data_IF_286764674092
#
_entry.id   IF_286764674092
#
_cell.length_a   1.000
_cell.length_b   1.000
_cell.length_c   1.000
_cell.angle_alpha   90.00
_cell.angle_beta   90.00
_cell.angle_gamma   90.00
#
_symmetry.space_group_name_H-M   'P 1'
#
loop_
_entity.id
_entity.type
_entity.pdbx_description
1 polymer ?
#
# COMPACT_ATOMS: atom_id res chain seq x y z
N UNK A 1 15.16 2.72 16.22
CA UNK A 1 13.87 3.25 16.38
C UNK A 1 14.00 3.77 17.87
N UNK A 2 14.98 4.10 18.67
CA UNK A 2 14.47 4.28 19.82
C UNK A 2 15.99 5.78 19.68
N UNK A 3 16.42 5.93 19.54
CA UNK A 3 17.90 6.69 19.15
C UNK A 3 17.35 7.86 18.17
N UNK A 4 16.17 8.72 18.39
CA UNK A 4 15.98 9.74 17.80
C UNK A 4 16.81 10.94 17.83
N UNK A 5 17.20 11.38 16.97
CA UNK A 5 17.67 12.87 16.73
C UNK A 5 16.24 14.04 17.26
N UNK A 6 16.83 15.03 18.10
CA UNK A 6 15.78 15.96 18.74
C UNK A 6 15.03 17.02 17.86
N UNK A 7 16.60 17.54 16.69
CA UNK A 7 16.21 18.27 15.87
C UNK A 7 15.70 17.51 14.65
N UNK A 8 15.57 16.72 14.69
CA UNK A 8 15.36 15.77 13.32
C UNK A 8 13.45 15.62 13.59
N UNK A 9 13.34 14.98 12.73
CA UNK A 9 11.39 14.25 12.49
C UNK A 9 10.77 15.70 11.72
N UNK A 10 11.95 15.96 10.75
CA UNK A 10 11.36 17.41 9.78
C UNK A 10 10.51 17.02 8.63
N UNK A 11 9.39 17.72 8.19
CA UNK A 11 8.46 16.93 7.36
C UNK A 11 8.47 18.01 6.29
N UNK A 12 8.63 18.06 5.08
CA UNK A 12 8.74 18.56 3.90
C UNK A 12 7.84 18.70 2.84
N UNK A 13 7.52 19.06 2.41
CA UNK A 13 6.09 18.92 0.78
C UNK A 13 7.38 19.03 -0.33
N UNK A 14 7.39 18.41 -1.31
CA UNK A 14 7.77 18.49 -2.29
C UNK A 14 7.25 18.91 -3.54
N UNK A 15 7.42 19.85 -4.40
CA UNK A 15 6.77 20.22 -5.60
C UNK A 15 7.24 19.74 -6.89
N UNK A 16 6.01 19.19 -7.46
CA UNK A 16 6.26 18.51 -8.59
C UNK A 16 6.52 19.67 -9.74
N UNK A 17 7.30 19.31 -10.53
CA UNK A 17 7.80 20.19 -11.78
C UNK A 17 6.80 20.57 -12.67
N UNK A 18 5.62 19.23 -12.89
CA UNK A 18 4.55 19.35 -14.08
C UNK A 18 5.14 18.28 -15.30
N UNK A 19 6.54 18.36 -15.42
CA UNK A 19 7.20 17.80 -16.50
C UNK A 19 8.25 16.57 -16.01
N UNK A 20 8.57 14.87 -16.10
CA UNK A 20 8.92 13.99 -15.89
C UNK A 20 10.27 14.18 -17.41
N UNK A 21 10.10 15.42 -17.97
CA UNK A 21 11.18 14.82 -19.37
C UNK A 21 12.38 16.18 -19.47
N UNK A 22 11.78 16.90 -18.34
CA UNK A 22 12.50 18.15 -17.82
C UNK A 22 13.66 17.78 -16.97
N UNK A 23 13.49 16.72 -16.45
CA UNK A 23 14.67 16.24 -15.34
C UNK A 23 14.55 17.81 -14.12
N UNK A 24 13.92 18.17 -13.89
CA UNK A 24 13.46 19.52 -13.30
C UNK A 24 13.91 18.92 -11.91
N UNK A 25 14.59 18.87 -11.06
CA UNK A 25 14.71 18.84 -9.06
C UNK A 25 13.03 19.17 -9.06
N UNK A 26 12.83 18.62 -8.09
CA UNK A 26 11.58 19.08 -7.15
C UNK A 26 12.49 19.66 -6.27
N UNK A 27 11.16 20.54 -5.88
CA UNK A 27 11.62 21.62 -5.15
C UNK A 27 11.13 21.52 -3.86
N UNK A 28 11.72 21.39 -2.61
CA UNK A 28 11.73 21.15 -0.97
C UNK A 28 10.58 22.47 -0.89
N UNK A 29 9.78 22.20 0.18
CA UNK A 29 9.16 23.36 1.09
C UNK A 29 9.14 22.71 2.43
N UNK A 30 9.18 23.68 3.52
CA UNK A 30 9.57 23.31 5.03
C UNK A 30 8.21 23.13 5.88
N UNK A 31 7.16 22.81 5.93
CA UNK A 31 6.37 22.37 6.35
C UNK A 31 6.43 22.44 8.08
N UNK A 32 6.91 21.36 9.11
CA UNK A 32 7.33 22.17 10.23
C UNK A 32 7.94 20.85 10.63
N UNK A 33 8.40 20.23 11.94
CA UNK A 33 8.87 19.22 12.53
C UNK A 33 8.22 18.35 13.99
N UNK A 34 8.76 17.77 14.20
CA UNK A 34 8.55 16.89 15.42
C UNK A 34 9.83 16.23 15.95
N UNK A 35 10.22 16.26 17.16
CA UNK A 35 11.19 14.56 17.31
C UNK A 35 10.35 13.67 17.07
N UNK A 36 11.26 12.66 16.74
CA UNK A 36 10.69 11.16 15.93
C UNK A 36 9.73 11.14 15.14
N UNK A 37 9.30 11.76 14.33
CA UNK A 37 8.34 12.66 13.33
C UNK A 37 7.99 10.96 12.36
N UNK A 38 7.10 10.10 12.48
CA UNK A 38 7.35 8.91 11.98
C UNK A 38 6.28 8.42 11.16
N UNK A 39 4.94 8.87 11.34
CA UNK A 39 3.41 8.50 10.51
C UNK A 39 3.29 9.96 9.91
N UNK A 40 2.63 10.21 8.65
CA UNK A 40 1.67 11.01 8.51
C UNK A 40 0.96 10.81 7.65
N UNK A 41 -0.48 11.84 7.73
CA UNK A 41 -1.47 11.34 6.76
C UNK A 41 -2.03 13.08 6.62
N UNK A 42 -2.76 12.99 5.25
CA UNK A 42 -2.55 14.12 4.54
C UNK A 42 -4.43 14.28 4.57
N UNK A 43 -4.95 15.31 4.28
CA UNK A 43 -6.06 15.26 4.08
C UNK A 43 -7.04 16.26 4.50
N UNK A 44 -8.06 16.86 4.60
CA UNK A 44 -9.14 17.77 5.30
C UNK A 44 -10.07 17.04 6.26
N UNK A 45 -9.09 17.60 7.87
CA UNK A 45 -9.94 16.54 8.98
C UNK A 45 -10.79 17.86 9.85
N UNK A 46 -10.30 18.84 9.68
CA UNK A 46 -10.95 19.89 9.88
C UNK A 46 -12.08 20.83 9.46
N UNK A 47 -11.49 21.06 8.27
CA UNK A 47 -12.21 21.79 7.15
C UNK A 47 -12.32 21.09 5.87
N UNK A 48 -12.41 21.60 4.56
CA UNK A 48 -12.51 21.13 3.38
C UNK A 48 -11.85 21.79 2.06
N UNK A 49 -11.07 23.25 2.59
CA UNK A 49 -11.10 24.33 1.15
C UNK A 49 -9.50 23.86 1.06
N UNK A 50 -8.66 23.72 2.16
CA UNK A 50 -7.45 23.74 2.34
C UNK A 50 -6.86 22.05 2.55
N UNK A 51 -5.65 22.24 2.48
CA UNK A 51 -4.82 20.52 2.48
C UNK A 51 -4.03 20.65 4.27
N UNK A 52 -4.18 19.89 4.78
CA UNK A 52 -4.07 19.63 6.21
C UNK A 52 -3.28 18.17 6.65
N UNK A 53 -2.40 17.96 7.60
CA UNK A 53 -1.12 17.00 7.55
C UNK A 53 -1.62 16.83 9.43
N UNK A 54 -1.89 15.63 9.15
CA UNK A 54 -2.04 15.24 10.97
C UNK A 54 -0.05 14.43 11.04
N UNK A 55 0.58 14.77 11.81
CA UNK A 55 1.75 14.46 12.11
C UNK A 55 2.10 13.45 13.23
N UNK A 56 2.42 11.85 13.45
CA UNK A 56 2.58 11.07 14.23
C UNK A 56 3.64 10.59 14.33
N UNK A 57 4.64 11.31 15.89
CA UNK A 57 5.59 10.89 16.17
C UNK A 57 5.36 9.44 17.23
N UNK A 58 6.31 8.61 16.82
CA UNK A 58 6.65 7.05 17.51
C UNK A 58 6.57 7.12 18.84
N UNK A 59 7.75 8.11 19.51
CA UNK A 59 7.79 8.47 20.92
C UNK A 59 8.08 9.53 21.13
N UNK A 60 7.46 10.21 22.30
CA UNK A 60 8.09 11.44 22.90
C UNK A 60 9.40 11.60 22.91
N UNK A 61 10.60 11.07 22.92
CA UNK A 61 11.93 11.30 23.15
C UNK A 61 12.56 10.09 23.25
N UNK A 62 14.11 10.62 22.70
CA UNK A 62 15.28 9.30 22.84
C UNK A 62 14.68 8.65 23.80
N UNK A 63 14.91 7.37 23.50
CA UNK A 63 14.68 6.28 24.56
C UNK A 63 13.63 6.13 25.47
N UNK A 64 12.61 6.62 24.97
CA UNK A 64 11.35 6.75 25.85
C UNK A 64 10.08 6.41 25.21
N UNK A 65 9.32 4.92 25.73
CA UNK A 65 8.55 4.63 25.42
C UNK A 65 6.82 4.22 26.05
N UNK A 66 7.02 4.95 26.73
CA UNK A 66 6.20 5.15 27.82
C UNK A 66 5.26 6.52 27.77
N UNK A 67 6.19 7.68 27.62
CA UNK A 67 5.36 8.76 27.29
C UNK A 67 4.48 9.17 26.41
N UNK A 68 3.50 9.85 26.51
CA UNK A 68 2.36 10.12 25.88
C UNK A 68 3.06 10.91 24.27
N UNK A 69 2.82 10.01 23.57
CA UNK A 69 3.34 10.53 22.16
C UNK A 69 2.32 12.19 21.53
N UNK A 70 2.76 13.47 21.27
CA UNK A 70 2.41 14.67 20.46
C UNK A 70 1.77 13.99 19.32
N UNK A 71 0.17 14.54 19.06
CA UNK A 71 -0.22 14.53 17.38
C UNK A 71 -0.52 15.83 17.59
N UNK A 72 -0.24 15.89 15.88
CA UNK A 72 0.10 17.61 15.62
C UNK A 72 -0.77 17.35 14.48
N UNK A 73 -1.24 18.52 14.16
CA UNK A 73 -2.07 18.92 13.05
C UNK A 73 -1.45 20.05 12.70
N UNK A 74 -0.87 19.90 10.84
CA UNK A 74 -0.34 21.07 10.31
C UNK A 74 -1.27 21.63 9.50
N UNK A 75 -1.50 22.86 9.05
CA UNK A 75 -2.49 23.40 8.22
C UNK A 75 -2.21 24.14 6.94
N UNK A 76 -2.32 24.03 5.61
CA UNK A 76 -1.65 24.92 4.61
C UNK A 76 -1.70 26.35 4.70
N UNK A 77 -0.98 27.29 5.00
CA UNK A 77 -1.05 28.57 4.86
C UNK A 77 -1.51 29.37 3.05
N UNK A 78 -1.80 30.39 3.24
CA UNK A 78 -2.37 30.76 2.15
C UNK A 78 -1.25 31.37 0.84
N UNK A 79 -0.42 31.31 1.30
CA UNK A 79 0.98 31.48 0.24
C UNK A 79 1.67 30.34 0.81
N UNK A 80 1.37 28.96 0.23
CA UNK A 80 2.47 27.69 0.53
C UNK A 80 3.51 27.67 -0.12
N UNK A 81 4.04 28.46 -1.16
CA UNK A 81 5.24 28.64 -2.07
C UNK A 81 6.30 29.40 -1.21
N UNK A 82 6.20 30.28 -0.02
CA UNK A 82 6.89 30.96 0.24
C UNK A 82 6.53 31.04 2.14
N UNK A 83 5.91 29.98 2.59
CA UNK A 83 6.10 29.91 3.62
C UNK A 83 7.05 29.14 4.43
N UNK A 84 7.56 30.33 5.38
CA UNK A 84 8.97 29.39 6.59
C UNK A 84 8.40 28.37 7.25
N UNK A 85 7.54 27.95 7.41
CA UNK A 85 6.86 27.16 8.18
C UNK A 85 5.22 26.90 8.14
N UNK A 86 3.99 25.76 8.61
CA UNK A 86 3.15 25.53 8.03
C UNK A 86 2.54 25.73 9.31
N UNK A 87 1.39 26.97 9.91
CA UNK A 87 0.49 26.72 11.12
C UNK A 87 0.19 25.38 11.09
N UNK A 88 0.29 25.04 12.92
CA UNK A 88 0.15 23.67 13.86
C UNK A 88 -0.47 23.98 15.06
N UNK A 89 -0.63 22.70 14.95
CA UNK A 89 -1.31 22.71 16.61
C UNK A 89 -0.94 21.50 17.25
N UNK A 90 -0.94 21.25 18.72
CA UNK A 90 -1.32 20.18 19.40
C UNK A 90 -2.53 19.61 19.23
N UNK A 91 -2.76 18.16 19.01
CA UNK A 91 -4.33 17.77 18.99
C UNK A 91 -4.43 17.15 20.09
N UNK A 92 -3.27 16.41 21.14
CA UNK A 92 -3.39 15.60 21.77
C UNK A 92 -2.18 15.04 22.28
N UNK A 93 -1.51 14.97 23.87
CA UNK A 93 -0.33 14.57 24.26
C UNK A 93 -0.98 13.66 25.27
N UNK A 94 -2.26 12.88 25.24
CA UNK A 94 -2.58 12.56 26.57
C UNK A 94 -2.73 10.90 26.60
N UNK A 95 -3.08 9.90 25.33
CA UNK A 95 -3.70 8.81 25.31
C UNK A 95 -2.73 7.91 24.68
N UNK A 96 -1.47 8.29 23.71
CA UNK A 96 -0.99 6.97 23.13
C UNK A 96 0.69 7.25 23.45
N UNK A 97 1.24 5.86 23.89
CA UNK A 97 3.03 5.87 24.05
C UNK A 97 3.00 5.86 23.00
N UNK A 98 2.95 5.21 21.90
CA UNK A 98 3.37 4.63 20.68
C UNK A 98 2.56 4.62 19.32
N UNK A 99 2.57 5.13 18.14
CA UNK A 99 1.78 4.93 17.16
C UNK A 99 2.51 4.76 16.27
N UNK A 100 1.68 3.36 15.33
CA UNK A 100 2.98 2.97 14.66
C UNK A 100 2.12 2.98 13.13
N UNK A 101 0.86 3.33 13.23
CA UNK A 101 -0.07 3.72 11.90
C UNK A 101 -1.34 3.99 12.12
N UNK A 102 -1.81 4.69 11.10
CA UNK A 102 -2.92 5.78 11.05
C UNK A 102 -4.15 5.65 10.17
N UNK A 103 -5.21 5.59 10.20
CA UNK A 103 -6.01 5.32 9.34
C UNK A 103 -7.42 6.66 9.37
N UNK A 104 -7.64 7.19 8.69
CA UNK A 104 -8.89 8.06 8.57
C UNK A 104 -10.12 7.50 7.91
N UNK A 105 -10.97 7.40 9.19
CA UNK A 105 -12.38 6.50 8.81
C UNK A 105 -13.48 8.09 8.59
N UNK A 106 -14.59 7.85 7.86
CA UNK A 106 -15.66 9.18 7.63
C UNK A 106 -16.38 8.58 9.02
N UNK A 107 -16.96 9.82 9.36
CA UNK A 107 -17.64 10.31 10.58
C UNK A 107 -18.85 9.50 10.67
N UNK A 108 -19.75 8.70 11.34
CA UNK A 108 -20.55 8.03 11.49
C UNK A 108 -20.46 6.32 11.13
N UNK A 109 -19.17 5.93 10.31
CA UNK A 109 -18.56 4.84 10.01
C UNK A 109 -18.27 3.98 11.54
N UNK A 110 -18.20 4.35 12.76
CA UNK A 110 -17.57 3.74 13.93
C UNK A 110 -18.54 4.78 15.00
N UNK A 111 -19.06 5.61 14.93
CA UNK A 111 -19.83 6.26 16.58
C UNK A 111 -20.63 5.70 17.35
N UNK A 112 -21.49 4.31 16.39
CA UNK A 112 -22.24 3.58 16.84
C UNK A 112 -22.48 2.01 16.91
N UNK A 113 -20.71 1.68 16.84
CA UNK A 113 -20.55 0.45 16.64
C UNK A 113 -19.80 -0.24 18.31
N UNK A 114 -19.70 -1.27 18.77
CA UNK A 114 -19.40 -1.91 19.70
C UNK A 114 -18.10 -2.98 19.12
N UNK A 115 -17.02 -2.89 19.50
CA UNK A 115 -15.84 -3.46 18.95
C UNK A 115 -15.44 -4.85 19.55
N UNK A 116 -15.55 -5.94 18.79
CA UNK A 116 -15.18 -6.99 19.66
C UNK A 116 -13.41 -7.49 18.70
N UNK A 117 -12.51 -8.14 19.91
CA UNK A 117 -11.72 -8.32 19.14
C UNK A 117 -11.81 -9.57 18.88
N UNK A 118 -11.01 -10.39 17.32
CA UNK A 118 -11.28 -11.84 17.37
C UNK A 118 -9.00 -11.76 16.84
N UNK A 119 -8.63 -13.18 17.83
CA UNK A 119 -7.29 -13.40 17.51
C UNK A 119 -7.71 -14.08 16.26
N UNK A 120 -7.05 -13.75 15.21
CA UNK A 120 -7.06 -14.64 13.56
C UNK A 120 -6.00 -15.47 14.01
N UNK A 121 -4.44 -15.50 14.24
CA UNK A 121 -3.35 -15.44 13.57
C UNK A 121 -2.12 -15.17 15.38
N UNK A 122 -0.95 -16.32 15.09
CA UNK A 122 0.11 -15.94 16.47
C UNK A 122 1.28 -16.35 15.59
N UNK A 123 1.93 -15.35 14.64
CA UNK A 123 3.31 -15.63 13.99
C UNK A 123 4.39 -15.87 14.84
N UNK A 124 4.52 -16.11 15.92
CA UNK A 124 5.27 -16.52 17.08
C UNK A 124 5.41 -15.35 18.27
N UNK A 125 6.07 -15.45 19.09
CA UNK A 125 6.71 -14.75 20.31
C UNK A 125 7.49 -13.93 19.73
N UNK A 126 7.12 -12.19 20.73
CA UNK A 126 7.99 -11.31 20.78
C UNK A 126 9.46 -11.37 20.78
N UNK A 127 10.81 -11.12 20.29
CA UNK A 127 12.34 -11.37 20.55
C UNK A 127 12.52 -10.48 21.95
N UNK A 128 13.57 -10.35 21.98
CA UNK A 128 14.36 -10.11 23.79
C UNK A 128 13.81 -8.45 23.60
N UNK A 129 13.60 -8.02 22.22
CA UNK A 129 13.23 -6.57 22.30
C UNK A 129 11.60 -6.20 21.98
N UNK A 130 11.27 -7.14 22.22
CA UNK A 130 9.85 -7.34 22.51
C UNK A 130 9.01 -7.34 20.70
N UNK A 131 9.80 -7.42 19.82
CA UNK A 131 9.36 -7.25 18.28
C UNK A 131 8.72 -8.36 18.16
N UNK A 132 8.30 -8.25 16.93
CA UNK A 132 7.88 -9.24 15.87
C UNK A 132 8.20 -8.86 14.56
N UNK A 133 7.67 -9.94 13.52
CA UNK A 133 7.37 -9.83 11.94
C UNK A 133 6.73 -9.15 11.40
N UNK A 134 5.61 -9.03 12.05
CA UNK A 134 4.19 -8.15 11.39
C UNK A 134 4.72 -6.43 11.37
N UNK A 135 4.41 -5.59 10.36
CA UNK A 135 4.64 -4.20 10.17
C UNK A 135 3.60 -3.87 9.57
N UNK A 136 2.67 -4.27 8.60
CA UNK A 136 2.03 -3.63 7.90
C UNK A 136 0.72 -4.06 7.80
N UNK A 137 -0.37 -3.70 7.57
CA UNK A 137 -1.89 -4.16 7.13
C UNK A 137 -2.59 -2.72 5.94
N UNK A 138 -2.94 -3.54 4.93
CA UNK A 138 -3.82 -2.57 4.01
C UNK A 138 -5.07 -3.38 3.64
N UNK A 139 -6.20 -2.91 3.28
CA UNK A 139 -7.51 -3.43 3.20
C UNK A 139 -7.89 -2.98 1.45
N UNK A 140 -8.64 -3.39 0.94
CA UNK A 140 -9.04 -3.42 -0.46
C UNK A 140 -10.06 -4.79 -0.89
N UNK A 141 -11.33 -4.39 -1.59
CA UNK A 141 -12.16 -5.38 -2.22
C UNK A 141 -10.90 -6.05 -3.64
N UNK A 142 -10.11 -6.87 -3.50
CA UNK A 142 -9.17 -7.74 -4.12
C UNK A 142 -9.64 -8.35 -4.75
N UNK A 143 -11.37 -8.98 -5.02
CA UNK A 143 -11.66 -10.04 -5.60
C UNK A 143 -13.15 -9.12 -6.58
N UNK A 144 -13.09 -8.18 -6.01
CA UNK A 144 -14.65 -7.34 -6.48
C UNK A 144 -16.09 -7.85 -5.79
N UNK A 145 -15.76 -8.66 -4.83
CA UNK A 145 -17.42 -8.89 -4.18
C UNK A 145 -18.08 -7.81 -3.37
N UNK A 146 -17.33 -7.09 -2.88
CA UNK A 146 -17.85 -5.90 -2.39
C UNK A 146 -17.39 -5.93 -1.00
N UNK A 147 -16.73 -7.11 -0.14
CA UNK A 147 -16.20 -7.18 1.31
C UNK A 147 -14.85 -6.64 0.83
N UNK A 148 -14.12 -5.80 1.79
CA UNK A 148 -12.46 -5.88 1.60
C UNK A 148 -12.07 -7.07 2.57
N UNK A 149 -10.50 -7.72 1.44
CA UNK A 149 -9.78 -8.34 1.72
C UNK A 149 -8.86 -7.44 2.55
N UNK A 150 -8.07 -8.41 3.30
CA UNK A 150 -6.72 -7.36 3.77
C UNK A 150 -5.87 -8.24 3.87
N UNK A 151 -4.36 -7.58 3.30
CA UNK A 151 -2.74 -7.95 3.37
C UNK A 151 -2.03 -7.44 4.61
N UNK A 152 -1.53 -8.62 5.13
CA UNK A 152 -0.03 -8.45 6.18
C UNK A 152 0.35 -8.71 5.74
N UNK A 153 1.73 -7.51 6.02
CA UNK A 153 3.22 -7.36 5.79
C UNK A 153 4.30 -8.27 6.53
N UNK A 154 4.89 -9.03 6.91
CA UNK A 154 6.01 -9.51 7.69
C UNK A 154 7.42 -9.34 6.84
N UNK A 155 7.72 -8.59 7.61
CA UNK A 155 9.48 -8.04 7.74
C UNK A 155 10.51 -9.36 7.25
N UNK A 156 10.16 -10.39 8.38
CA UNK A 156 11.00 -11.61 8.30
C UNK A 156 11.47 -11.68 9.99
N UNK A 157 12.27 -12.60 10.33
CA UNK A 157 12.69 -13.68 9.47
C UNK A 157 11.55 -14.51 8.98
N UNK A 158 12.51 -16.06 8.15
CA UNK A 158 11.57 -16.74 8.14
C UNK A 158 11.23 -18.01 9.49
N UNK A 159 10.05 -18.48 9.31
CA UNK A 159 9.12 -18.72 8.11
C UNK A 159 8.03 -17.84 7.95
N UNK A 160 7.97 -16.65 8.57
CA UNK A 160 6.63 -15.87 9.10
C UNK A 160 6.94 -14.07 7.86
N UNK A 161 8.28 -14.34 7.07
CA UNK A 161 8.58 -13.36 6.45
C UNK A 161 7.89 -13.04 5.09
N UNK A 162 6.85 -12.12 4.52
CA UNK A 162 6.06 -12.72 3.84
C UNK A 162 4.91 -11.54 3.09
N UNK A 163 3.85 -11.85 2.55
CA UNK A 163 2.55 -11.32 2.68
C UNK A 163 1.90 -12.30 2.64
N UNK A 164 1.00 -11.90 3.63
CA UNK A 164 -0.71 -12.90 3.99
C UNK A 164 -2.00 -12.26 3.47
N UNK A 165 -2.78 -12.96 2.57
CA UNK A 165 -3.58 -12.51 2.00
C UNK A 165 -5.06 -13.03 3.09
N UNK A 166 -5.56 -12.20 3.59
CA UNK A 166 -7.00 -12.99 4.33
C UNK A 166 -8.46 -11.93 3.55
N UNK A 167 -8.96 -13.36 3.27
CA UNK A 167 -10.46 -13.00 2.77
C UNK A 167 -11.68 -13.46 4.02
N UNK A 168 -12.60 -12.67 4.35
CA UNK A 168 -13.88 -12.93 5.06
C UNK A 168 -14.60 -13.75 4.52
N UNK A 169 -14.57 -14.86 5.48
CA UNK A 169 -15.75 -15.89 5.62
C UNK A 169 -16.89 -15.84 5.89
N UNK A 170 -16.70 -15.25 7.57
CA UNK A 170 -17.83 -14.80 8.47
C UNK A 170 -17.66 -13.97 9.29
N UNK A 171 -17.38 -12.61 8.92
CA UNK A 171 -16.36 -11.71 10.19
C UNK A 171 -16.95 -11.42 11.74
N UNK A 172 -19.21 -11.99 11.61
CA UNK A 172 -19.32 -11.87 12.58
C UNK A 172 -19.04 -13.21 14.05
N UNK A 173 -18.77 -14.15 13.14
CA UNK A 173 -17.54 -15.52 13.88
C UNK A 173 -16.44 -15.28 13.92
N UNK A 174 -15.79 -14.11 13.13
CA UNK A 174 -14.23 -14.27 13.25
C UNK A 174 -13.55 -15.07 12.03
N UNK A 175 -14.04 -15.73 11.03
CA UNK A 175 -13.89 -16.39 10.34
C UNK A 175 -13.18 -16.19 9.17
N UNK A 176 -11.44 -16.40 9.07
CA UNK A 176 -11.07 -16.27 7.53
C UNK A 176 -10.53 -17.03 7.08
N UNK A 177 -10.62 -16.74 5.82
CA UNK A 177 -9.60 -17.50 4.72
C UNK A 177 -8.17 -16.74 4.91
N UNK A 178 -7.15 -18.15 4.52
CA UNK A 178 -5.75 -17.13 4.46
C UNK A 178 -4.90 -17.87 3.73
N UNK A 179 -4.01 -16.88 2.92
CA UNK A 179 -2.93 -17.96 2.20
C UNK A 179 -1.81 -16.55 2.30
N UNK A 180 -0.60 -17.54 2.13
CA UNK A 180 0.66 -16.88 1.91
C UNK A 180 0.75 -16.65 0.57
N UNK A 181 0.89 -15.18 0.04
CA UNK A 181 1.19 -15.61 -1.18
C UNK A 181 2.63 -14.57 -1.49
N UNK A 182 3.69 -14.44 -0.87
CA UNK A 182 4.58 -13.89 -0.84
C UNK A 182 5.57 -14.69 0.35
N UNK A 183 6.70 -14.98 -0.04
CA UNK A 183 7.50 -15.21 0.79
C UNK A 183 8.91 -14.33 0.88
N UNK A 184 8.73 -13.20 0.35
CA UNK A 184 10.07 -11.68 0.60
C UNK A 184 9.74 -11.08 1.68
N UNK A 185 10.45 -10.41 2.25
CA UNK A 185 10.71 -9.38 2.96
C UNK A 185 9.96 -8.09 2.70
N UNK A 186 8.39 -7.91 3.39
CA UNK A 186 7.74 -7.23 3.29
C UNK A 186 7.93 -5.86 4.27
N UNK A 187 8.07 -4.73 4.13
CA UNK A 187 7.86 -3.26 5.07
C UNK A 187 6.56 -3.03 4.56
N UNK A 188 6.37 -2.37 3.44
CA UNK A 188 5.12 -1.92 3.21
C UNK A 188 3.89 -2.52 1.80
N UNK A 189 3.50 -2.23 1.83
CA UNK A 189 2.46 -2.47 0.94
C UNK A 189 1.88 -0.98 0.21
N UNK A 190 1.31 -1.25 -1.28
CA UNK A 190 1.16 -0.07 -1.81
C UNK A 190 0.06 -0.40 -2.64
N UNK A 191 -1.09 -0.11 -2.85
CA UNK A 191 -2.51 -0.65 -3.68
C UNK A 191 -2.56 0.18 -4.69
N UNK A 192 -3.22 -0.27 -5.99
CA UNK A 192 -3.55 0.58 -7.05
C UNK A 192 -3.51 -0.63 -8.26
N UNK A 193 -4.44 -0.23 -9.15
CA UNK A 193 -4.33 -0.57 -10.30
C UNK A 193 -2.96 -0.26 -11.31
N UNK A 194 -1.89 -1.20 -11.37
CA UNK A 194 -1.00 -0.79 -11.69
C UNK A 194 -0.51 -1.07 -13.44
N UNK A 195 -1.49 -1.62 -13.98
CA UNK A 195 -1.34 -2.17 -15.78
C UNK A 195 -2.69 -1.51 -16.29
N UNK A 196 -3.70 -0.84 -15.50
CA UNK A 196 -4.90 -0.68 -16.12
C UNK A 196 -5.84 -1.21 -16.60
N UNK A 197 -5.68 -2.59 -15.45
CA UNK A 197 -6.30 -3.87 -16.14
C UNK A 197 -7.84 -3.60 -15.08
N UNK A 198 -7.89 -3.10 -14.45
CA UNK A 198 -9.44 -2.46 -13.71
C UNK A 198 -8.83 -3.39 -12.44
N UNK A 199 -8.16 -4.07 -12.17
CA UNK A 199 -7.80 -4.94 -10.73
C UNK A 199 -7.09 -4.21 -9.92
N UNK A 200 -7.16 -4.11 -8.65
CA UNK A 200 -6.60 -3.74 -7.55
C UNK A 200 -5.06 -4.97 -7.33
N UNK A 201 -3.98 -4.38 -8.09
CA UNK A 201 -2.54 -4.60 -7.75
C UNK A 201 -2.32 -4.32 -6.55
N UNK A 202 -0.91 -4.68 -6.26
CA UNK A 202 0.08 -4.67 -4.69
C UNK A 202 1.18 -4.70 -5.18
N UNK A 203 1.71 -3.47 -4.43
CA UNK A 203 3.66 -3.96 -4.56
C UNK A 203 4.19 -3.72 -3.31
N UNK A 204 5.52 -4.11 -2.97
CA UNK A 204 5.92 -3.84 -2.01
C UNK A 204 7.48 -3.31 -2.02
N UNK A 205 7.82 -3.69 -0.72
CA UNK A 205 9.43 -2.68 -0.62
C UNK A 205 9.95 -3.87 0.28
N UNK A 206 11.08 -4.17 0.18
CA UNK A 206 11.76 -5.39 1.21
C UNK A 206 11.99 -4.31 2.47
N UNK A 207 11.98 -5.16 3.67
CA UNK A 207 12.56 -4.52 5.33
C UNK A 207 13.87 -4.78 5.27
N UNK A 208 14.51 -3.88 5.12
CA UNK A 208 16.07 -3.49 5.47
C UNK A 208 16.20 -2.18 6.24
N UNK A 209 16.55 -2.42 7.71
CA UNK A 209 17.16 -1.11 8.18
C UNK A 209 18.45 -1.69 9.19
N UNK A 210 19.28 -0.90 9.10
CA UNK A 210 20.28 -1.33 9.76
C UNK A 210 20.12 -1.09 10.82
N UNK A 211 20.69 -2.03 11.91
CA UNK A 211 20.64 -2.23 13.53
C UNK A 211 19.65 -2.80 14.06
N UNK A 212 18.39 -2.75 12.99
CA UNK A 212 17.11 -3.64 13.43
C UNK A 212 16.58 -4.85 12.85
N UNK A 213 16.18 -5.06 11.19
CA UNK A 213 16.66 -6.14 10.61
C UNK A 213 16.83 -5.57 8.95
N UNK A 214 18.21 -6.72 8.72
CA UNK A 214 18.25 -6.31 7.42
C UNK A 214 18.04 -7.85 6.59
N UNK A 215 17.16 -7.42 5.83
CA UNK A 215 16.72 -8.44 5.07
C UNK A 215 17.78 -8.57 3.62
N UNK A 216 18.16 -9.24 3.23
CA UNK A 216 19.09 -10.05 2.50
C UNK A 216 18.21 -9.10 0.50
N UNK A 217 19.35 -8.54 -0.38
CA UNK A 217 18.41 -8.54 -1.66
C UNK A 217 17.61 -7.71 -1.73
N UNK A 218 17.73 -6.44 -1.00
CA UNK A 218 16.45 -5.14 -1.40
C UNK A 218 15.96 -5.21 -2.58
N UNK A 219 14.37 -5.25 -2.84
CA UNK A 219 13.25 -5.24 -3.98
C UNK A 219 12.25 -4.60 -3.69
N UNK A 220 11.72 -3.42 -4.88
CA UNK A 220 10.71 -3.33 -4.89
C UNK A 220 9.94 -4.04 -6.00
N UNK A 221 9.12 -4.95 -5.36
CA UNK A 221 8.28 -5.87 -6.38
C UNK A 221 6.58 -5.60 -6.41
N UNK A 222 6.27 -5.58 -7.94
CA UNK A 222 4.69 -5.49 -8.36
C UNK A 222 4.26 -7.01 -8.34
N UNK A 223 2.92 -7.08 -7.87
CA UNK A 223 2.27 -8.45 -7.93
C UNK A 223 0.66 -8.19 -8.10
N UNK A 224 0.65 -8.49 -9.49
CA UNK A 224 -0.75 -8.04 -10.75
C UNK A 224 -1.74 -9.05 -10.29
N UNK A 225 -2.83 -8.60 -9.54
CA UNK A 225 -3.94 -9.46 -9.05
C UNK A 225 -4.85 -9.87 -10.57
N UNK A 226 -4.24 -11.12 -10.96
CA UNK A 226 -5.20 -11.88 -11.93
C UNK A 226 -6.36 -12.86 -10.99
N UNK A 227 -6.45 -12.57 -10.33
CA UNK A 227 -7.64 -13.53 -9.88
C UNK A 227 -8.59 -12.99 -10.02
N UNK A 228 -9.10 -11.47 -9.88
CA UNK A 228 -10.34 -10.24 -10.17
C UNK A 228 -10.73 -11.07 -11.34
N UNK A 229 -9.72 -10.97 -12.42
CA UNK A 229 -9.76 -11.42 -13.93
C UNK A 229 -10.39 -12.62 -13.98
N UNK A 230 -10.33 -13.25 -13.21
CA UNK A 230 -10.56 -14.96 -13.52
C UNK A 230 -12.63 -15.09 -13.76
N UNK A 231 -13.12 -14.09 -13.01
CA UNK A 231 -14.49 -14.23 -12.87
C UNK A 231 -15.10 -13.03 -13.79
N UNK A 232 -14.30 -12.45 -14.63
CA UNK A 232 -14.75 -11.41 -16.47
C UNK A 232 -13.86 -12.17 -17.23
N UNK A 233 -12.46 -13.04 -17.40
CA UNK A 233 -12.23 -13.27 -18.58
C UNK A 233 -12.91 -14.70 -18.61
N UNK A 234 -14.00 -14.50 -19.46
CA UNK A 234 -14.21 -15.48 -20.39
C UNK A 234 -13.06 -15.67 -21.32
N UNK A 235 -12.56 -17.20 -20.57
CA UNK A 235 -11.50 -17.68 -21.09
C UNK A 235 -11.18 -17.26 -23.23
N UNK A 236 -10.65 -16.77 -23.52
CA UNK A 236 -10.01 -16.61 -24.80
C UNK A 236 -10.11 -18.32 -24.94
N UNK A 237 -11.41 -18.59 -26.36
CA UNK A 237 -11.16 -19.93 -26.35
C UNK A 237 -10.43 -20.39 -27.70
N UNK A 238 -9.73 -18.88 -28.14
CA UNK A 238 -8.51 -18.72 -29.46
C UNK A 238 -7.09 -18.80 -27.88
N UNK A 239 -6.48 -19.92 -28.33
CA UNK A 239 -5.12 -20.01 -27.67
C UNK A 239 -3.88 -19.86 -28.91
N UNK A 240 -3.17 -18.89 -28.56
CA UNK A 240 -2.00 -19.02 -29.47
C UNK A 240 -0.26 -19.48 -28.42
N UNK A 241 -0.21 -19.63 -29.26
CA UNK A 241 1.61 -20.52 -28.78
C UNK A 241 2.53 -20.27 -30.29
N UNK A 242 3.79 -19.60 -29.55
CA UNK A 242 4.99 -19.92 -30.70
C UNK A 242 5.49 -20.90 -30.50
N UNK A 243 5.66 -21.60 -31.69
CA UNK A 243 6.47 -22.66 -31.87
C UNK A 243 7.57 -22.37 -32.64
N UNK A 244 9.02 -22.42 -32.80
CA UNK A 244 9.63 -22.24 -33.85
C UNK A 244 9.49 -20.53 -34.44
N UNK A 245 9.12 -20.74 -35.62
CA UNK A 245 9.08 -19.54 -36.65
C UNK A 245 7.43 -19.30 -36.79
N UNK A 246 6.92 -20.36 -35.95
CA UNK A 246 5.58 -20.41 -36.79
C UNK A 246 4.62 -19.94 -35.29
N UNK A 247 2.96 -19.75 -35.64
CA UNK A 247 2.36 -19.48 -34.29
C UNK A 247 1.32 -21.07 -34.14
N UNK A 248 1.15 -21.57 -33.21
CA UNK A 248 -0.09 -22.13 -33.29
C UNK A 248 -1.39 -21.74 -32.68
N UNK A 249 -2.63 -22.19 -33.32
CA UNK A 249 -3.67 -21.76 -32.93
C UNK A 249 -4.20 -23.02 -32.40
N UNK A 250 -5.13 -23.21 -31.36
CA UNK A 250 -5.81 -23.93 -30.44
C UNK A 250 -7.00 -23.15 -30.54
N UNK A 251 -8.01 -23.54 -31.28
CA UNK A 251 -9.85 -23.18 -31.69
C UNK A 251 -10.53 -24.16 -31.26
N UNK A 252 -11.67 -23.84 -30.42
CA UNK A 252 -12.57 -24.55 -29.98
C UNK A 252 -13.49 -25.30 -31.40
N UNK A 253 -14.24 -26.18 -30.66
CA UNK A 253 -15.53 -26.37 -32.66
C UNK A 253 -16.39 -25.63 -32.29
N UNK A 254 -16.62 -25.67 -33.71
CA UNK A 254 -17.59 -24.27 -33.49
C UNK A 254 -18.86 -24.41 -32.87
N UNK A 255 -19.20 -25.16 -32.81
CA UNK A 255 -20.53 -25.77 -31.52
C UNK A 255 -20.24 -25.92 -30.74
N UNK A 256 -18.85 -25.44 -30.02
CA UNK A 256 -18.63 -25.64 -28.67
C UNK A 256 -18.11 -24.60 -28.39
N UNK A 257 -18.08 -23.41 -28.89
CA UNK A 257 -17.52 -22.50 -28.67
C UNK A 257 -18.49 -21.65 -27.67
N UNK A 258 -18.54 -21.33 -26.61
CA UNK A 258 -19.08 -20.90 -25.71
C UNK A 258 -19.57 -18.84 -26.03
N UNK A 259 -18.48 -18.55 -27.10
CA UNK A 259 -18.65 -17.11 -27.23
C UNK A 259 -18.80 -16.72 -28.93
N UNK A 260 -18.95 -15.68 -29.56
CA UNK A 260 -17.97 -15.44 -30.40
C UNK A 260 -16.60 -14.96 -30.26
N UNK A 261 -15.67 -15.21 -31.13
CA UNK A 261 -13.97 -14.64 -31.00
C UNK A 261 -13.29 -14.39 -32.13
N UNK A 262 -12.60 -13.17 -32.25
CA UNK A 262 -11.91 -12.82 -33.18
C UNK A 262 -10.41 -12.55 -32.72
N UNK A 263 -9.72 -12.73 -33.25
CA UNK A 263 -8.50 -12.53 -33.10
C UNK A 263 -7.59 -12.18 -34.35
N UNK A 264 -6.56 -10.78 -34.25
CA UNK A 264 -6.02 -10.10 -35.87
C UNK A 264 -4.78 -11.03 -35.12
N UNK A 265 -3.91 -10.96 -36.63
CA UNK A 265 -3.35 -11.94 -36.99
C UNK A 265 -1.66 -10.89 -37.20
N UNK A 266 -2.26 -10.37 -38.40
CA UNK A 266 -0.69 -9.73 -39.18
C UNK A 266 -1.99 -8.92 -39.77
N UNK A 267 -1.02 -7.34 -39.53
CA UNK A 267 -1.37 -6.03 -40.47
C UNK A 267 -0.62 -6.01 -41.86
N UNK A 268 -1.09 -6.79 -42.65
CA UNK A 268 -0.29 -6.50 -44.03
C UNK A 268 -0.63 -5.67 -45.24
N UNK A 269 0.29 -4.72 -45.38
CA UNK A 269 -0.32 -3.86 -46.66
C UNK A 269 -0.14 -4.56 -47.61
N UNK A 270 -0.57 -5.18 -48.55
CA UNK A 270 0.17 -4.92 -49.93
C UNK A 270 0.25 -3.91 -50.67
N UNK A 271 1.34 -3.44 -51.39
CA UNK A 271 1.10 -2.63 -52.78
C UNK A 271 1.34 -3.42 -53.53
N UNK A 272 0.30 -2.94 -54.68
CA UNK A 272 -0.52 -3.99 -56.03
C UNK A 272 0.43 -2.73 -56.85
N UNK A 273 1.43 -3.18 -57.59
CA UNK A 273 1.97 -2.81 -58.75
C UNK A 273 1.72 -3.73 -60.10
N UNK A 274 0.70 -2.59 -60.48
CA UNK A 274 -0.14 -3.14 -62.05
C UNK A 274 1.01 -2.69 -62.91
N UNK A 275 1.73 -3.49 -63.84
CA UNK A 275 2.23 -3.57 -64.91
C UNK A 275 1.59 -3.72 -65.75
#
# INVERSE_FOLDING_TARGET
MLDTDPEGGIIVWLENPGSITDNKPWKDHYVGKSTAMHRLRVGHFTQTKRWEIIGFPVVSRPYDLYSPVPVFLFRQPDNVLNATEWPHELITQDYFSVIHDSVRINDGQLDKSQWERYILDVYGYPNESGESSGHYVVCADFDKDGDDEFLVAHRGPPPNQGVFFYKPIDISRGLFAKWKISDDSVARIAIADFDNDNAIDFATITYTVAGYYEAPNPSIDIFYNRFAQKQLRVEKEIQVTKQNNDLLFKVPRPHKALQYEELPLVAATAVISIS
#
